data_IF_313719161835
#
_entry.id   IF_313719161835
#
_cell.length_a   1.000
_cell.length_b   1.000
_cell.length_c   1.000
_cell.angle_alpha   90.00
_cell.angle_beta   90.00
_cell.angle_gamma   90.00
#
_symmetry.space_group_name_H-M   'P 1'
#
loop_
_entity.id
_entity.type
_entity.pdbx_description
1 polymer ?
#
# COMPACT_ATOMS: atom_id res chain seq x y z
N UNK A 1 17.83 -25.61 -9.09
CA UNK A 1 16.96 -27.28 -9.44
C UNK A 1 18.09 -28.35 -9.81
N UNK A 2 18.84 -27.84 -10.55
CA UNK A 2 19.65 -29.16 -11.25
C UNK A 2 20.78 -30.01 -10.03
N UNK A 3 21.58 -29.15 -9.02
CA UNK A 3 21.85 -29.66 -8.21
C UNK A 3 20.94 -30.26 -6.52
N UNK A 4 19.44 -29.75 -6.50
CA UNK A 4 18.42 -30.30 -6.09
C UNK A 4 17.65 -31.65 -6.34
N UNK A 5 18.30 -31.66 -7.71
CA UNK A 5 17.77 -33.30 -8.71
C UNK A 5 18.99 -33.90 -8.21
N UNK A 6 19.79 -33.75 -8.17
CA UNK A 6 21.17 -34.37 -7.96
C UNK A 6 21.43 -35.11 -6.87
N UNK A 7 20.71 -34.77 -5.87
CA UNK A 7 20.76 -35.22 -4.31
C UNK A 7 19.67 -35.77 -3.83
N UNK A 8 18.94 -36.56 -4.76
CA UNK A 8 17.56 -37.24 -4.36
C UNK A 8 16.45 -36.59 -3.21
N UNK A 9 16.69 -35.01 -3.00
CA UNK A 9 15.75 -34.56 -1.83
C UNK A 9 14.74 -33.75 -2.80
N UNK A 10 14.38 -33.56 -4.08
CA UNK A 10 12.97 -33.06 -4.70
C UNK A 10 11.73 -33.19 -4.58
N UNK A 11 11.27 -33.20 -3.22
CA UNK A 11 9.93 -33.06 -3.04
C UNK A 11 9.25 -31.99 -3.30
N UNK A 12 7.83 -31.69 -2.41
CA UNK A 12 7.20 -30.71 -3.03
C UNK A 12 7.76 -29.37 -2.51
N UNK A 13 8.76 -29.44 -1.42
CA UNK A 13 8.73 -27.64 -0.74
C UNK A 13 9.92 -27.47 -1.91
N UNK A 14 10.86 -28.51 -2.33
CA UNK A 14 12.08 -27.65 -3.25
C UNK A 14 11.55 -27.41 -4.50
N UNK A 15 10.50 -28.17 -4.83
CA UNK A 15 9.60 -27.26 -6.22
C UNK A 15 9.24 -26.03 -6.14
N UNK A 16 8.55 -25.98 -5.07
CA UNK A 16 7.89 -24.79 -4.32
C UNK A 16 8.71 -23.43 -3.73
N UNK A 17 9.65 -23.82 -3.55
CA UNK A 17 10.73 -23.22 -3.61
C UNK A 17 11.66 -22.27 -4.91
N UNK A 18 11.76 -23.23 -5.86
CA UNK A 18 12.32 -22.90 -7.20
C UNK A 18 10.98 -22.41 -7.82
N UNK A 19 9.63 -22.64 -7.67
CA UNK A 19 8.32 -21.96 -8.19
C UNK A 19 7.99 -20.53 -7.93
N UNK A 20 8.82 -20.63 -6.27
CA UNK A 20 8.58 -18.56 -5.77
C UNK A 20 9.72 -18.36 -6.43
N UNK A 21 10.63 -18.40 -6.95
CA UNK A 21 11.97 -17.94 -7.15
C UNK A 21 11.54 -17.70 -8.83
N UNK A 22 10.87 -18.62 -9.54
CA UNK A 22 10.56 -18.00 -11.04
C UNK A 22 9.41 -17.29 -11.30
N UNK A 23 8.76 -17.32 -10.33
CA UNK A 23 7.15 -16.22 -10.09
C UNK A 23 7.87 -14.95 -9.83
N UNK A 24 8.97 -14.94 -8.87
CA UNK A 24 9.52 -13.19 -8.46
C UNK A 24 10.25 -12.60 -10.19
N UNK A 25 10.86 -13.71 -10.49
CA UNK A 25 11.14 -13.73 -11.75
C UNK A 25 10.11 -13.31 -13.53
N UNK A 26 9.28 -13.52 -13.14
CA UNK A 26 8.31 -13.55 -14.06
C UNK A 26 8.60 -14.56 -15.34
N UNK A 27 9.51 -15.60 -14.92
CA UNK A 27 9.28 -16.48 -15.72
C UNK A 27 8.86 -17.55 -15.67
N UNK A 28 7.25 -17.24 -16.33
CA UNK A 28 6.26 -18.42 -15.99
C UNK A 28 6.12 -19.63 -17.37
N UNK A 29 6.80 -19.42 -18.12
CA UNK A 29 7.63 -20.84 -18.89
C UNK A 29 8.03 -21.93 -18.06
N UNK A 30 9.14 -21.24 -17.50
CA UNK A 30 9.56 -22.07 -16.54
C UNK A 30 9.24 -22.98 -15.36
N UNK A 31 7.61 -21.78 -14.77
CA UNK A 31 6.92 -22.15 -13.58
C UNK A 31 5.71 -23.33 -14.27
N UNK A 32 5.17 -23.73 -15.45
CA UNK A 32 4.66 -24.77 -15.66
C UNK A 32 5.49 -25.65 -16.24
N UNK A 33 6.64 -25.60 -16.78
CA UNK A 33 7.38 -26.60 -16.90
C UNK A 33 8.11 -27.38 -15.50
N UNK A 34 8.05 -26.91 -14.65
CA UNK A 34 8.39 -27.08 -12.99
C UNK A 34 7.39 -28.25 -12.81
N UNK A 35 5.69 -27.65 -13.15
CA UNK A 35 4.55 -28.10 -12.62
C UNK A 35 4.24 -29.78 -13.32
N UNK A 36 4.66 -29.37 -14.84
CA UNK A 36 4.59 -30.93 -15.51
C UNK A 36 5.67 -31.77 -15.04
N UNK A 37 6.60 -31.16 -14.90
CA UNK A 37 7.69 -32.67 -13.99
C UNK A 37 7.39 -33.12 -13.13
N UNK A 38 6.57 -31.95 -11.82
CA UNK A 38 6.28 -32.48 -10.67
C UNK A 38 4.94 -33.54 -10.88
N UNK A 39 3.85 -33.59 -12.02
CA UNK A 39 3.07 -34.68 -12.41
C UNK A 39 3.55 -35.34 -12.87
N UNK A 40 4.90 -35.39 -13.68
CA UNK A 40 5.48 -36.89 -14.27
C UNK A 40 6.53 -37.51 -13.08
N UNK A 41 7.11 -37.10 -12.24
CA UNK A 41 7.25 -37.48 -11.37
C UNK A 41 6.58 -38.15 -10.25
N UNK A 42 5.38 -37.86 -10.55
CA UNK A 42 4.06 -38.41 -9.61
C UNK A 42 4.41 -37.85 -8.17
N UNK A 43 5.01 -36.21 -8.13
CA UNK A 43 4.55 -35.55 -7.40
C UNK A 43 3.39 -34.47 -6.88
N UNK A 44 2.78 -34.68 -6.19
CA UNK A 44 1.20 -34.17 -5.48
C UNK A 44 2.52 -32.27 -5.66
N UNK A 45 1.52 -31.52 -6.33
CA UNK A 45 1.26 -30.17 -5.91
C UNK A 45 0.05 -29.74 -4.24
N UNK A 46 0.38 -29.01 -3.80
CA UNK A 46 -0.18 -28.52 -2.98
C UNK A 46 -0.95 -27.65 -2.96
N UNK A 47 -1.21 -26.87 -1.48
CA UNK A 47 -2.21 -25.77 -1.96
C UNK A 47 -1.40 -24.37 -2.04
N UNK A 48 0.09 -24.57 -1.50
CA UNK A 48 1.39 -23.90 -1.77
C UNK A 48 1.83 -23.85 -3.07
N UNK A 49 2.21 -24.84 -3.73
CA UNK A 49 2.33 -25.16 -5.70
C UNK A 49 1.48 -24.04 -6.46
N UNK A 50 0.22 -24.45 -6.44
CA UNK A 50 -0.92 -23.97 -6.89
C UNK A 50 -1.46 -21.92 -6.65
N UNK A 51 -1.10 -21.85 -5.20
CA UNK A 51 -0.98 -20.76 -4.84
C UNK A 51 0.26 -19.95 -5.46
N UNK A 52 1.26 -20.18 -5.64
CA UNK A 52 2.14 -19.55 -6.43
C UNK A 52 2.04 -19.19 -7.57
N UNK A 53 1.69 -20.35 -8.77
CA UNK A 53 0.87 -20.23 -10.12
C UNK A 53 0.26 -19.23 -9.92
N UNK A 54 -1.28 -19.50 -9.00
CA UNK A 54 -2.24 -18.40 -9.57
C UNK A 54 -1.81 -17.02 -9.17
N UNK A 55 -0.82 -17.03 -8.32
CA UNK A 55 -0.21 -15.15 -7.98
C UNK A 55 0.80 -15.17 -9.09
N UNK A 56 1.45 -15.72 -9.89
CA UNK A 56 2.50 -15.40 -10.83
C UNK A 56 1.21 -15.33 -11.90
N UNK A 57 0.35 -15.67 -12.66
CA UNK A 57 -0.63 -15.58 -13.57
C UNK A 57 -1.65 -14.59 -13.02
N UNK A 58 -1.84 -14.01 -12.01
CA UNK A 58 -2.68 -13.19 -11.64
C UNK A 58 -2.03 -11.49 -11.54
N UNK A 59 -0.49 -11.36 -12.17
CA UNK A 59 0.44 -10.39 -12.56
C UNK A 59 0.14 -10.52 -13.63
N UNK A 60 -0.12 -11.43 -15.24
CA UNK A 60 -0.38 -10.98 -15.99
C UNK A 60 -1.38 -10.48 -16.88
N UNK A 61 -1.78 -9.39 -17.51
CA UNK A 61 -3.09 -9.65 -18.40
C UNK A 61 -3.87 -10.57 -18.62
N UNK A 62 -3.20 -11.48 -18.99
CA UNK A 62 -3.71 -12.68 -19.20
C UNK A 62 -4.74 -13.27 -18.63
N UNK A 63 -5.60 -13.81 -18.25
CA UNK A 63 -6.11 -14.67 -17.21
C UNK A 63 -6.50 -15.84 -17.20
N UNK A 64 -6.07 -16.24 -18.71
CA UNK A 64 -6.57 -17.98 -18.99
C UNK A 64 -5.78 -18.69 -18.40
N UNK A 65 -4.55 -18.74 -18.06
CA UNK A 65 -4.26 -19.78 -17.29
C UNK A 65 -4.39 -19.90 -15.30
N UNK A 66 -4.62 -18.63 -15.39
CA UNK A 66 -5.32 -18.58 -14.04
C UNK A 66 -6.24 -18.93 -13.50
N UNK A 67 -7.68 -18.82 -14.57
CA UNK A 67 -8.59 -19.84 -14.44
C UNK A 67 -8.63 -20.85 -14.67
N UNK A 68 -7.29 -21.30 -15.33
CA UNK A 68 -7.44 -23.18 -15.18
C UNK A 68 -7.03 -23.74 -14.21
N UNK A 69 -5.99 -22.94 -13.22
CA UNK A 69 -5.29 -22.78 -12.33
C UNK A 69 -6.50 -22.82 -10.98
N UNK A 70 -7.09 -22.23 -10.76
CA UNK A 70 -8.34 -22.10 -10.04
C UNK A 70 -9.43 -23.35 -10.23
N UNK A 71 -9.54 -23.21 -11.39
CA UNK A 71 -10.79 -24.85 -11.64
C UNK A 71 -10.04 -26.02 -11.02
N UNK A 72 -8.68 -26.11 -11.67
CA UNK A 72 -7.87 -27.18 -10.79
C UNK A 72 -8.22 -27.09 -9.33
N UNK A 73 -7.71 -26.46 -8.91
CA UNK A 73 -8.26 -25.87 -6.73
C UNK A 73 -9.20 -26.20 -6.28
N UNK A 74 -10.32 -25.83 -7.27
CA UNK A 74 -12.06 -25.80 -6.70
C UNK A 74 -12.05 -27.66 -7.24
N UNK A 75 -11.66 -28.03 -7.41
CA UNK A 75 -11.74 -29.40 -7.87
C UNK A 75 -11.49 -30.79 -6.51
N UNK A 76 -10.92 -29.65 -5.91
CA UNK A 76 -9.84 -30.08 -4.74
C UNK A 76 -9.95 -29.88 -3.46
N UNK A 77 -10.84 -29.92 -2.70
CA UNK A 77 -11.76 -29.31 -1.27
C UNK A 77 -10.08 -28.89 -0.44
N UNK A 78 -9.49 -30.19 -0.62
CA UNK A 78 -7.99 -29.74 -0.04
C UNK A 78 -7.18 -28.73 -0.68
N UNK A 79 -7.34 -28.29 -1.79
CA UNK A 79 -6.48 -27.00 -2.08
C UNK A 79 -6.92 -25.71 -1.55
N UNK A 80 -7.86 -25.69 -1.73
CA UNK A 80 -9.32 -24.28 -1.76
C UNK A 80 -10.05 -24.03 -0.38
N UNK A 81 -9.23 -23.50 0.17
CA UNK A 81 -9.45 -22.34 1.12
C UNK A 81 -10.27 -20.87 0.56
N UNK A 82 -9.94 -19.68 1.23
CA UNK A 82 -10.54 -18.62 1.27
C UNK A 82 -9.40 -17.84 -0.10
N UNK A 83 -8.43 -17.90 0.39
CA UNK A 83 -7.03 -17.05 -0.02
C UNK A 83 -7.11 -17.05 -1.78
N UNK A 84 -6.94 -18.20 -2.42
CA UNK A 84 -7.07 -18.37 -3.83
C UNK A 84 -7.93 -17.15 -4.83
N UNK A 85 -9.15 -17.26 -3.80
CA UNK A 85 -10.41 -16.31 -4.20
C UNK A 85 -10.01 -14.95 -4.29
N UNK A 86 -9.20 -14.53 -3.01
CA UNK A 86 -8.52 -12.98 -3.00
C UNK A 86 -7.35 -12.68 -4.19
N UNK A 87 -6.63 -13.68 -4.95
CA UNK A 87 -5.60 -13.31 -5.67
C UNK A 87 -6.40 -13.53 -7.14
N UNK A 88 -7.22 -14.54 -7.36
CA UNK A 88 -7.77 -14.58 -8.30
C UNK A 88 -8.73 -13.06 -8.68
N UNK A 89 -9.60 -12.73 -7.57
CA UNK A 89 -10.32 -11.32 -7.27
C UNK A 89 -9.65 -10.12 -8.17
N UNK A 90 -7.97 -10.47 -7.39
CA UNK A 90 -6.76 -9.19 -7.91
C UNK A 90 -6.49 -9.11 -9.85
N UNK A 91 -6.21 -10.35 -10.06
CA UNK A 91 -6.03 -10.70 -11.18
C UNK A 91 -7.33 -10.27 -12.34
N UNK A 92 -8.17 -10.42 -11.93
CA UNK A 92 -9.78 -9.88 -12.87
C UNK A 92 -9.43 -8.55 -12.65
N UNK A 93 -9.89 -7.92 -11.45
CA UNK A 93 -9.36 -6.48 -11.51
C UNK A 93 -8.04 -5.78 -12.36
N UNK A 94 -6.91 -6.48 -12.26
CA UNK A 94 -6.17 -5.73 -13.20
C UNK A 94 -6.16 -6.03 -14.94
N UNK A 95 -6.73 -7.29 -15.02
CA UNK A 95 -7.43 -7.76 -16.36
C UNK A 95 -8.80 -6.54 -17.10
N UNK A 96 -9.53 -6.06 -16.00
CA UNK A 96 -10.45 -5.13 -16.26
C UNK A 96 -12.20 -5.84 -15.50
N UNK A 97 -12.11 -7.11 -15.47
CA UNK A 97 -12.94 -7.92 -15.40
C UNK A 97 -13.78 -7.56 -13.93
N UNK A 98 -14.24 -6.71 -13.86
CA UNK A 98 -14.81 -6.55 -12.48
C UNK A 98 -16.18 -7.55 -12.17
N UNK A 99 -17.07 -8.20 -12.81
CA UNK A 99 -17.80 -8.69 -12.37
C UNK A 99 -17.55 -10.32 -12.05
N UNK A 100 -16.63 -11.09 -12.82
CA UNK A 100 -15.55 -11.78 -11.94
C UNK A 100 -14.90 -11.89 -11.18
N UNK A 101 -14.33 -11.04 -10.75
CA UNK A 101 -13.59 -10.13 -9.27
C UNK A 101 -14.58 -10.07 -8.54
N UNK A 102 -15.85 -9.52 -8.76
CA UNK A 102 -16.93 -9.44 -7.84
C UNK A 102 -17.32 -11.46 -6.92
N UNK A 103 -17.58 -11.89 -8.41
CA UNK A 103 -18.14 -13.13 -7.74
C UNK A 103 -16.70 -14.04 -6.92
N UNK A 104 -15.64 -13.85 -7.59
CA UNK A 104 -14.30 -14.53 -6.77
C UNK A 104 -14.67 -14.26 -5.07
N UNK A 105 -14.92 -12.59 -5.09
CA UNK A 105 -14.76 -12.09 -3.47
C UNK A 105 -16.22 -12.67 -2.75
N UNK A 106 -17.32 -13.03 -3.18
CA UNK A 106 -18.56 -14.00 -2.98
C UNK A 106 -18.07 -14.93 -2.41
N UNK A 107 -17.37 -15.79 -3.23
CA UNK A 107 -16.80 -17.19 -2.84
C UNK A 107 -15.92 -17.50 -1.75
N UNK A 108 -15.15 -16.10 -1.99
CA UNK A 108 -14.10 -15.91 -0.36
C UNK A 108 -14.88 -15.91 0.74
N UNK A 109 -16.20 -15.31 0.74
CA UNK A 109 -16.48 -14.22 1.89
C UNK A 109 -17.54 -15.81 2.62
N UNK A 110 -17.69 -16.64 1.58
CA UNK A 110 -18.62 -18.01 1.95
C UNK A 110 -17.71 -18.87 2.50
N UNK A 111 -16.15 -18.88 2.46
CA UNK A 111 -15.22 -19.60 2.82
C UNK A 111 -14.67 -19.20 4.06
N UNK A 112 -14.51 -17.97 4.50
CA UNK A 112 -13.89 -17.59 4.92
C UNK A 112 -14.63 -17.46 6.91
N UNK A 113 -13.77 -18.41 7.41
CA UNK A 113 -14.41 -18.99 8.64
C UNK A 113 -13.28 -19.04 9.70
N UNK A 114 -13.85 -18.85 10.62
CA UNK A 114 -12.69 -19.24 11.99
C UNK A 114 -11.85 -18.62 12.19
N UNK A 115 -10.54 -19.13 12.74
CA UNK A 115 -9.56 -17.90 13.25
C UNK A 115 -8.65 -17.23 12.01
N UNK A 116 -8.75 -17.48 10.77
CA UNK A 116 -8.05 -17.10 9.33
C UNK A 116 -8.98 -15.91 8.87
N UNK A 117 -10.30 -15.65 9.67
CA UNK A 117 -11.37 -14.59 9.77
C UNK A 117 -10.51 -13.38 9.38
N UNK A 118 -9.46 -12.57 10.14
CA UNK A 118 -9.32 -11.93 10.31
C UNK A 118 -8.42 -11.13 9.05
N UNK A 119 -7.43 -12.37 8.74
CA UNK A 119 -6.57 -12.06 7.33
C UNK A 119 -7.16 -11.50 6.17
N UNK A 120 -8.53 -12.78 5.95
CA UNK A 120 -9.47 -12.69 4.90
C UNK A 120 -10.62 -11.16 5.08
N UNK A 121 -10.45 -10.38 5.98
CA UNK A 121 -11.50 -9.31 6.02
C UNK A 121 -10.87 -8.10 5.46
N UNK A 122 -9.66 -7.81 5.94
CA UNK A 122 -8.77 -6.60 5.05
C UNK A 122 -8.46 -6.60 4.31
N UNK A 123 -8.64 -8.03 3.38
CA UNK A 123 -7.99 -8.39 1.95
C UNK A 123 -9.34 -7.91 1.05
N UNK A 124 -10.62 -8.67 1.81
CA UNK A 124 -12.16 -8.40 1.50
C UNK A 124 -12.40 -6.86 0.94
N UNK A 125 -11.90 -5.75 2.39
CA UNK A 125 -12.11 -4.50 2.43
C UNK A 125 -11.20 -4.10 1.42
N UNK A 126 -10.20 -4.05 1.20
CA UNK A 126 -9.42 -3.83 0.25
C UNK A 126 -9.50 -3.88 -1.10
N UNK A 127 -10.07 -5.33 -1.54
CA UNK A 127 -10.79 -5.12 -2.63
C UNK A 127 -12.03 -5.05 -3.26
N UNK A 128 -13.13 -5.06 -2.45
CA UNK A 128 -13.97 -4.04 -2.43
C UNK A 128 -13.82 -2.63 -2.79
N UNK A 129 -12.77 -2.16 -1.80
CA UNK A 129 -12.24 -0.61 -2.25
C UNK A 129 -11.90 -0.10 -3.44
N UNK A 130 -11.21 -1.18 -4.36
CA UNK A 130 -10.51 -1.12 -5.29
C UNK A 130 -11.74 -1.01 -6.56
N UNK A 131 -12.59 -2.02 -6.28
CA UNK A 131 -14.02 -1.91 -7.12
C UNK A 131 -14.57 -0.56 -6.95
N UNK A 132 -15.06 0.29 -6.32
CA UNK A 132 -15.72 1.31 -5.68
C UNK A 132 -16.95 0.71 -4.33
N UNK A 133 -16.88 -0.49 -4.21
CA UNK A 133 -18.35 -1.07 -3.77
C UNK A 133 -18.16 -0.56 -2.59
N UNK A 134 -18.50 0.77 -2.10
CA UNK A 134 -18.92 1.23 -0.58
C UNK A 134 -19.55 0.38 0.08
N UNK A 135 -21.14 0.24 -0.39
CA UNK A 135 -21.69 -0.75 0.80
C UNK A 135 -20.99 -2.05 1.36
N UNK A 136 -20.46 -2.87 0.05
CA UNK A 136 -19.67 -3.87 0.26
C UNK A 136 -19.30 -3.65 1.48
N UNK A 137 -17.98 -2.51 1.60
CA UNK A 137 -16.79 -2.77 2.42
C UNK A 137 -17.62 -2.08 3.81
N UNK A 138 -19.12 -1.64 3.91
CA UNK A 138 -19.61 -1.32 5.24
C UNK A 138 -20.14 -2.79 5.57
N UNK A 139 -20.73 -3.07 4.79
CA UNK A 139 -21.15 -4.75 5.12
C UNK A 139 -20.32 -5.66 5.89
N UNK A 140 -19.03 -5.38 4.66
CA UNK A 140 -18.08 -6.60 5.43
C UNK A 140 -17.95 -6.04 7.23
N UNK A 141 -17.16 -4.40 7.17
CA UNK A 141 -16.64 -4.37 8.23
C UNK A 141 -17.88 -4.69 9.09
N UNK A 142 -19.53 -4.17 9.30
CA UNK A 142 -20.38 -4.06 10.20
C UNK A 142 -20.56 -5.77 10.52
N UNK A 143 -20.58 -6.78 9.62
CA UNK A 143 -20.58 -8.07 9.69
C UNK A 143 -18.90 -8.50 10.92
N UNK A 144 -18.18 -8.11 10.79
CA UNK A 144 -17.04 -8.61 11.86
C UNK A 144 -16.22 -7.63 13.12
N UNK A 145 -17.18 -6.59 12.77
CA UNK A 145 -17.28 -5.59 14.13
C UNK A 145 -17.64 -5.73 15.02
N UNK A 146 -18.82 -7.10 15.20
CA UNK A 146 -19.66 -7.46 16.34
C UNK A 146 -18.92 -8.58 16.84
N UNK A 147 -17.78 -9.01 16.15
CA UNK A 147 -17.24 -10.65 16.95
C UNK A 147 -16.05 -10.25 17.63
N UNK A 148 -15.50 -9.28 17.26
CA UNK A 148 -13.40 -9.44 17.19
C UNK A 148 -13.43 -7.83 17.62
N UNK A 149 -12.34 -7.76 19.12
CA UNK A 149 -11.86 -6.52 19.25
C UNK A 149 -11.03 -5.90 18.23
N UNK A 150 -11.02 -4.88 17.08
CA UNK A 150 -10.27 -4.95 16.20
C UNK A 150 -9.07 -4.53 16.16
N UNK A 151 -7.82 -5.02 16.02
CA UNK A 151 -6.55 -4.37 15.66
C UNK A 151 -6.22 -3.08 15.00
N UNK A 152 -5.23 -1.96 15.20
CA UNK A 152 -5.24 -1.17 14.53
C UNK A 152 -5.09 -1.26 12.69
N UNK A 153 -4.32 -2.56 12.11
CA UNK A 153 -4.63 -2.77 11.16
C UNK A 153 -5.71 -3.02 10.62
N UNK A 154 -7.18 -3.29 11.02
CA UNK A 154 -8.18 -3.32 10.40
C UNK A 154 -8.27 -2.31 10.36
N UNK A 155 -8.87 -1.06 11.30
CA UNK A 155 -8.64 0.62 11.41
C UNK A 155 -8.07 1.09 10.34
N UNK A 156 -6.95 0.83 10.46
CA UNK A 156 -6.21 1.66 9.07
C UNK A 156 -6.43 1.28 7.15
N UNK A 157 -6.95 0.08 7.62
CA UNK A 157 -7.31 -1.08 6.14
C UNK A 157 -8.83 0.39 5.46
N UNK A 158 -9.65 0.11 6.72
CA UNK A 158 -10.95 0.70 6.46
C UNK A 158 -10.94 2.10 6.43
N UNK A 159 -10.15 3.02 7.32
CA UNK A 159 -10.21 4.57 6.99
C UNK A 159 -9.40 4.51 5.76
N UNK A 160 -8.19 3.61 5.12
CA UNK A 160 -7.66 4.10 4.28
C UNK A 160 -8.73 3.36 2.84
N UNK A 161 -9.64 2.82 2.65
CA UNK A 161 -10.57 2.27 2.04
C UNK A 161 -11.27 3.17 1.87
N UNK A 162 -11.71 4.01 2.98
CA UNK A 162 -12.92 5.16 2.55
C UNK A 162 -12.49 6.14 1.95
N UNK A 163 -10.97 6.81 2.40
CA UNK A 163 -10.38 7.89 1.94
C UNK A 163 -10.16 7.53 0.33
N UNK A 164 -10.30 6.21 -0.01
CA UNK A 164 -9.85 5.84 -1.33
C UNK A 164 -11.44 5.91 -2.37
N UNK A 165 -12.54 5.76 -1.49
CA UNK A 165 -14.45 6.03 -1.75
C UNK A 165 -14.52 7.66 -1.53
N UNK A 166 -13.72 8.30 -1.46
CA UNK A 166 -14.21 9.27 -1.30
C UNK A 166 -15.19 9.74 0.08
N UNK A 167 -15.49 8.69 0.88
CA UNK A 167 -15.97 9.03 2.09
C UNK A 167 -15.46 9.27 3.65
N UNK A 168 -15.20 10.97 3.64
CA UNK A 168 -14.30 11.04 4.18
C UNK A 168 -15.17 11.70 5.69
N UNK A 169 -16.54 11.62 5.50
CA UNK A 169 -17.49 11.61 6.86
C UNK A 169 -17.35 9.88 7.69
N UNK A 170 -17.75 9.23 6.90
CA UNK A 170 -17.72 7.60 7.31
C UNK A 170 -15.69 7.12 7.70
N UNK A 171 -14.94 7.92 6.81
CA UNK A 171 -13.70 7.97 7.81
C UNK A 171 -13.35 8.19 9.15
N UNK A 172 -13.63 9.67 9.45
CA UNK A 172 -14.11 10.22 10.78
C UNK A 172 -14.94 9.44 11.40
N UNK A 173 -15.71 9.09 11.53
CA UNK A 173 -16.70 7.87 12.55
C UNK A 173 -16.15 6.61 12.79
N UNK A 174 -15.36 5.79 11.78
CA UNK A 174 -14.69 4.74 12.42
C UNK A 174 -13.16 5.09 12.80
N UNK A 175 -12.40 6.73 12.41
CA UNK A 175 -11.56 6.92 13.27
C UNK A 175 -12.20 7.31 14.65
N UNK A 176 -13.14 7.66 14.82
CA UNK A 176 -13.59 8.23 16.62
C UNK A 176 -14.24 6.57 17.16
N UNK A 177 -14.32 6.09 16.39
CA UNK A 177 -14.46 4.77 17.14
C UNK A 177 -13.55 3.65 17.69
N UNK A 178 -12.07 3.76 16.80
CA UNK A 178 -11.08 3.70 16.79
C UNK A 178 -10.47 4.29 18.28
N UNK A 179 -10.96 5.40 18.41
CA UNK A 179 -10.12 6.47 19.45
C UNK A 179 -11.02 6.19 20.77
N UNK A 180 -11.71 5.79 20.64
CA UNK A 180 -12.72 5.20 22.31
C UNK A 180 -12.26 3.77 22.47
N UNK A 181 -11.69 3.04 21.43
CA UNK A 181 -11.16 1.78 21.60
C UNK A 181 -9.95 1.16 21.59
N UNK A 182 -9.11 2.75 21.83
CA UNK A 182 -7.40 2.41 21.95
C UNK A 182 -7.15 1.15 22.97
N UNK A 183 -6.59 0.23 22.65
CA UNK A 183 -6.04 -0.75 23.40
C UNK A 183 -4.04 -0.31 23.18
N UNK A 184 -3.79 0.08 21.74
CA UNK A 184 -2.48 0.30 21.57
C UNK A 184 -2.80 1.74 20.86
N UNK A 185 -2.01 2.53 21.07
CA UNK A 185 -1.95 4.07 19.94
C UNK A 185 -0.92 3.64 18.91
N UNK A 186 -1.21 3.89 17.55
CA UNK A 186 -0.57 3.64 16.21
C UNK A 186 -1.30 4.97 15.74
N UNK A 187 0.33 5.88 15.36
CA UNK A 187 0.74 6.85 14.67
C UNK A 187 -0.10 6.79 13.46
N UNK A 188 0.11 5.51 12.66
CA UNK A 188 -0.28 5.66 10.53
C UNK A 188 -1.70 5.67 11.06
N UNK A 189 -2.59 5.45 11.77
CA UNK A 189 -4.12 5.92 11.74
C UNK A 189 -4.76 6.90 11.85
N UNK A 190 -4.23 8.36 12.47
CA UNK A 190 -4.33 9.74 12.52
C UNK A 190 -4.04 10.38 11.49
N UNK A 191 -2.69 9.69 10.59
CA UNK A 191 -2.18 10.50 9.65
C UNK A 191 -3.27 9.51 8.34
N UNK A 192 -3.77 8.76 8.54
CA UNK A 192 -4.47 8.72 7.23
C UNK A 192 -5.43 9.90 7.04
N UNK A 193 -5.75 10.21 8.35
CA UNK A 193 -6.69 11.48 8.42
C UNK A 193 -6.32 13.01 7.95
N UNK A 194 -4.47 12.87 8.54
CA UNK A 194 -4.18 13.99 8.30
C UNK A 194 -4.03 13.95 6.82
N UNK A 195 -3.58 13.10 6.07
CA UNK A 195 -3.24 13.04 4.29
C UNK A 195 -4.95 13.82 4.07
N UNK A 196 -5.87 12.80 4.18
CA UNK A 196 -7.21 12.80 3.77
C UNK A 196 -7.67 14.24 3.61
N UNK A 197 -7.63 15.00 5.20
CA UNK A 197 -8.28 16.51 4.83
C UNK A 197 -7.46 17.04 3.89
N UNK A 198 -5.94 17.14 4.04
CA UNK A 198 -5.06 17.78 3.25
C UNK A 198 -4.90 18.01 1.77
N UNK A 199 -5.76 16.66 1.08
CA UNK A 199 -6.11 16.30 0.48
C UNK A 199 -7.40 16.72 -0.41
N UNK A 200 -8.76 17.19 0.27
CA UNK A 200 -9.80 17.93 -0.04
C UNK A 200 -9.44 19.47 0.83
N UNK A 201 -8.46 19.97 1.24
CA UNK A 201 -8.41 21.63 1.72
C UNK A 201 -8.69 21.50 2.96
N UNK A 202 -8.86 20.73 3.71
CA UNK A 202 -9.58 20.59 5.01
C UNK A 202 -8.20 21.02 5.79
N UNK A 203 -7.56 22.07 5.72
CA UNK A 203 -5.87 22.57 6.37
C UNK A 203 -6.61 22.42 8.21
N UNK A 204 -7.71 23.25 8.58
CA UNK A 204 -8.23 23.30 9.80
C UNK A 204 -8.01 22.40 10.50
N UNK A 205 -8.47 20.82 9.98
CA UNK A 205 -8.98 19.70 10.55
C UNK A 205 -7.74 18.72 10.65
N UNK A 206 -6.85 18.64 9.66
CA UNK A 206 -5.48 18.07 9.66
C UNK A 206 -4.63 18.97 10.99
N UNK A 207 -4.67 20.20 11.11
CA UNK A 207 -4.25 20.51 12.34
C UNK A 207 -4.50 20.53 13.34
N UNK A 208 -5.69 20.08 13.43
CA UNK A 208 -6.52 19.61 14.83
C UNK A 208 -6.08 18.40 15.53
N UNK A 209 -5.49 17.72 14.27
CA UNK A 209 -5.06 16.37 14.41
C UNK A 209 -3.80 16.16 15.32
N UNK A 210 -3.42 16.46 14.46
CA UNK A 210 -1.62 17.55 14.87
C UNK A 210 -1.83 18.06 16.36
N UNK A 211 -2.14 18.83 16.90
CA UNK A 211 -2.18 19.12 17.96
C UNK A 211 -3.25 18.29 19.28
N UNK A 212 -3.84 17.88 18.30
CA UNK A 212 -4.55 16.67 19.46
C UNK A 212 -2.76 15.61 20.03
N UNK A 213 -2.25 14.75 18.98
CA UNK A 213 -1.45 14.26 19.10
C UNK A 213 -0.71 14.85 19.94
N UNK A 214 0.01 16.04 20.08
CA UNK A 214 0.96 17.10 20.84
C UNK A 214 0.23 16.98 22.38
N UNK A 215 -1.01 17.47 22.69
CA UNK A 215 -1.74 17.55 23.53
C UNK A 215 -1.71 16.48 24.34
N UNK A 216 -1.73 15.28 23.84
CA UNK A 216 -1.92 13.52 24.20
C UNK A 216 -0.68 13.03 24.42
N UNK A 217 0.34 13.73 24.31
CA UNK A 217 1.78 13.59 24.58
C UNK A 217 2.29 12.04 23.46
N UNK A 218 1.53 11.84 22.24
CA UNK A 218 1.79 11.01 21.18
C UNK A 218 2.55 11.29 20.45
N UNK A 219 3.12 12.64 20.57
CA UNK A 219 4.00 13.21 19.47
C UNK A 219 4.13 12.58 17.63
N UNK A 220 3.27 13.63 16.84
CA UNK A 220 3.52 13.33 15.44
C UNK A 220 4.61 13.15 15.08
N UNK A 221 4.83 11.91 14.31
CA UNK A 221 5.97 11.76 13.48
C UNK A 221 6.78 12.28 12.55
N UNK A 222 7.50 12.45 12.13
CA UNK A 222 7.92 12.61 10.73
C UNK A 222 6.86 12.60 9.63
N UNK A 223 6.58 11.66 9.62
CA UNK A 223 5.83 11.15 8.33
C UNK A 223 4.31 11.90 8.76
N UNK A 224 3.99 12.28 10.42
CA UNK A 224 2.69 13.18 10.24
C UNK A 224 2.69 14.58 9.80
N UNK A 225 4.15 14.92 9.91
CA UNK A 225 4.43 16.49 9.42
C UNK A 225 4.52 16.53 8.40
N UNK A 226 5.44 15.50 7.32
CA UNK A 226 5.64 15.70 5.82
C UNK A 226 4.11 15.51 5.59
N UNK A 227 2.84 14.85 5.50
CA UNK A 227 1.38 15.37 5.17
C UNK A 227 1.43 16.14 4.97
N UNK A 228 1.27 16.88 6.57
CA UNK A 228 1.19 18.48 6.47
C UNK A 228 1.46 19.22 6.00
N UNK A 229 2.95 18.71 5.58
CA UNK A 229 3.91 19.29 4.12
C UNK A 229 3.38 19.43 2.67
N UNK A 230 2.91 18.67 2.60
CA UNK A 230 2.68 18.27 1.21
C UNK A 230 1.15 19.00 1.04
N UNK A 231 0.44 19.18 2.45
CA UNK A 231 -0.90 19.57 2.39
C UNK A 231 -0.78 20.83 1.82
N UNK A 232 0.29 21.65 3.03
CA UNK A 232 0.35 23.37 2.66
C UNK A 232 0.98 23.50 1.25
N UNK A 233 1.81 22.35 0.88
CA UNK A 233 2.12 22.80 -1.25
C UNK A 233 1.60 22.72 -1.68
N UNK A 234 0.35 21.91 -1.43
CA UNK A 234 -0.80 21.56 -2.52
C UNK A 234 -1.56 23.21 -2.65
N UNK A 235 -1.81 23.32 -1.11
CA UNK A 235 -2.12 24.78 -1.18
C UNK A 235 -1.51 25.89 -1.59
N UNK A 236 -0.58 25.93 -2.07
CA UNK A 236 0.69 27.01 -2.07
C UNK A 236 0.83 27.69 -1.20
N UNK A 237 0.69 27.70 0.13
CA UNK A 237 1.30 27.79 1.84
C UNK A 237 2.66 27.51 2.00
N UNK A 238 3.08 27.80 0.91
CA UNK A 238 4.97 27.61 0.93
C UNK A 238 6.00 27.98 2.15
N UNK A 239 5.43 28.87 3.21
CA UNK A 239 6.11 29.56 3.96
C UNK A 239 5.90 28.21 4.54
N UNK A 240 4.29 27.91 5.25
CA UNK A 240 4.06 26.97 6.24
C UNK A 240 4.53 25.73 5.80
N UNK A 241 4.59 25.29 4.64
CA UNK A 241 5.28 24.10 3.87
C UNK A 241 6.73 23.98 4.62
N UNK A 242 7.73 25.14 4.26
CA UNK A 242 9.09 24.68 4.73
C UNK A 242 9.22 24.79 6.15
N UNK A 243 8.48 25.39 6.84
CA UNK A 243 8.32 25.60 8.33
C UNK A 243 8.32 23.71 8.43
N UNK A 244 7.10 23.25 8.04
CA UNK A 244 6.53 21.86 8.39
C UNK A 244 7.50 20.56 7.78
N UNK A 245 8.27 21.09 6.90
CA UNK A 245 9.19 20.34 6.23
C UNK A 245 10.21 20.29 7.49
N UNK A 246 10.45 20.93 7.51
CA UNK A 246 11.83 21.37 9.11
C UNK A 246 11.50 20.53 10.30
N UNK A 247 10.26 20.89 10.38
CA UNK A 247 9.23 19.78 11.28
C UNK A 247 9.67 18.43 11.05
N UNK A 248 9.07 18.12 10.10
CA UNK A 248 9.20 16.58 9.52
C UNK A 248 10.70 15.89 9.82
N UNK A 249 11.51 16.70 9.38
CA UNK A 249 12.90 16.27 9.26
C UNK A 249 13.23 16.23 10.94
N UNK A 250 13.23 17.26 11.53
CA UNK A 250 13.50 16.96 13.18
C UNK A 250 12.66 15.66 13.64
N UNK A 251 11.47 15.62 13.32
CA UNK A 251 10.30 14.27 14.17
C UNK A 251 10.91 13.23 13.32
N UNK A 252 11.97 12.83 12.89
CA UNK A 252 12.10 11.63 11.78
C UNK A 252 13.17 10.77 12.45
N UNK A 253 12.67 9.41 12.14
CA UNK A 253 13.97 8.04 12.56
C UNK A 253 14.68 7.98 11.36
N UNK A 254 15.30 6.73 12.09
CA UNK A 254 16.70 6.20 11.08
C UNK A 254 15.76 5.43 10.22
N UNK A 255 15.53 5.68 8.99
CA UNK A 255 15.49 4.66 7.58
C UNK A 255 14.06 5.76 6.96
N UNK A 256 13.91 6.59 7.72
CA UNK A 256 12.56 7.55 6.86
C UNK A 256 13.11 8.32 5.76
N UNK A 257 12.25 8.80 4.89
CA UNK A 257 12.56 9.27 3.88
C UNK A 257 11.45 10.67 3.44
N UNK A 258 11.84 11.89 3.62
CA UNK A 258 10.64 13.21 3.33
C UNK A 258 10.18 12.29 1.63
N UNK A 259 9.28 13.05 2.02
CA UNK A 259 7.92 12.85 0.41
C UNK A 259 8.91 13.88 -0.61
N UNK A 260 9.28 13.25 -1.63
CA UNK A 260 10.38 13.91 -2.34
C UNK A 260 9.71 15.00 -3.02
N UNK A 261 8.85 15.08 -3.67
CA UNK A 261 8.00 16.32 -4.14
C UNK A 261 7.69 17.43 -3.08
N UNK A 262 7.11 17.24 -1.98
CA UNK A 262 6.98 18.28 -1.03
C UNK A 262 7.94 18.62 -1.17
N UNK A 263 9.57 17.92 -0.71
CA UNK A 263 10.69 18.71 -0.46
C UNK A 263 11.13 19.38 -1.46
N UNK A 264 11.43 18.51 -2.72
CA UNK A 264 12.05 19.69 -3.67
C UNK A 264 10.91 20.92 -4.02
N UNK A 265 9.65 21.02 -4.09
CA UNK A 265 9.06 22.22 -3.98
C UNK A 265 9.30 23.57 -3.28
N UNK A 266 9.70 22.69 -1.35
CA UNK A 266 10.63 24.01 -0.15
C UNK A 266 11.30 24.41 -1.20
N UNK A 267 12.45 23.37 -1.53
CA UNK A 267 13.91 24.03 -2.04
C UNK A 267 13.12 25.05 -3.03
N UNK A 268 12.56 24.84 -4.43
CA UNK A 268 12.24 25.33 -5.10
C UNK A 268 11.84 26.90 -4.52
N UNK A 269 11.17 26.74 -3.19
CA UNK A 269 10.87 28.35 -3.22
C UNK A 269 11.26 28.98 -2.81
N UNK A 270 12.30 28.30 -1.53
CA UNK A 270 13.33 29.05 -1.09
C UNK A 270 14.55 29.53 -2.42
N UNK A 271 14.95 28.97 -3.40
CA UNK A 271 15.68 29.90 -4.29
C UNK A 271 14.93 30.66 -5.20
N UNK A 272 13.62 30.61 -5.38
CA UNK A 272 12.60 31.70 -5.79
C UNK A 272 12.94 33.01 -4.86
N UNK A 273 13.01 32.98 -3.75
CA UNK A 273 12.93 33.85 -2.64
C UNK A 273 14.37 33.98 -2.84
N UNK A 274 15.04 33.54 -3.03
CA UNK A 274 16.57 34.36 -2.69
C UNK A 274 16.66 33.67 -1.10
N UNK A 275 16.03 32.74 -0.63
CA UNK A 275 16.37 32.97 0.79
C UNK A 275 17.35 31.31 1.20
N UNK A 276 18.66 31.77 0.66
CA UNK A 276 19.89 30.76 1.16
C UNK A 276 20.04 30.15 2.44
N UNK A 277 20.05 31.12 3.60
CA UNK A 277 20.04 30.59 4.84
C UNK A 277 19.28 29.55 4.50
N UNK A 278 17.35 29.67 4.37
CA UNK A 278 16.67 28.56 4.86
C UNK A 278 16.97 27.74 4.04
N UNK A 279 17.51 27.04 2.65
CA UNK A 279 17.82 26.42 2.21
C UNK A 279 19.19 25.60 3.01
N UNK A 280 20.09 26.13 2.98
CA UNK A 280 21.02 25.38 3.67
C UNK A 280 20.42 25.36 5.29
N UNK A 281 19.61 25.66 6.04
CA UNK A 281 19.44 24.99 6.94
C UNK A 281 18.87 23.76 7.10
N UNK A 282 17.73 23.67 5.52
CA UNK A 282 17.18 22.81 5.56
C UNK A 282 18.07 21.42 5.05
N UNK A 283 18.71 21.38 4.15
CA UNK A 283 20.05 20.69 3.94
C UNK A 283 20.78 19.99 4.72
N UNK A 284 21.07 21.02 5.83
CA UNK A 284 21.82 20.97 7.20
C UNK A 284 20.92 19.80 7.98
N UNK A 285 19.59 20.24 8.06
CA UNK A 285 18.77 19.43 8.83
C UNK A 285 18.69 17.82 8.29
N UNK A 286 19.07 17.35 6.80
CA UNK A 286 18.97 16.20 6.47
C UNK A 286 20.25 15.94 6.23
N UNK A 287 21.40 16.29 6.26
CA UNK A 287 22.87 15.74 6.76
C UNK A 287 23.10 15.38 8.20
N UNK A 288 22.38 16.24 9.26
CA UNK A 288 22.36 15.53 10.79
C UNK A 288 21.38 14.43 10.75
N UNK A 289 20.38 14.44 10.07
CA UNK A 289 19.43 12.84 10.27
C UNK A 289 20.03 12.02 9.66
N UNK A 290 20.91 11.90 8.61
CA UNK A 290 21.24 10.84 7.50
C UNK A 290 20.59 10.91 6.37
N UNK A 291 19.91 11.68 6.17
CA UNK A 291 19.04 11.58 5.18
C UNK A 291 19.60 12.02 4.10
N UNK A 292 20.82 12.47 3.60
CA UNK A 292 20.91 13.24 2.44
C UNK A 292 22.62 12.12 2.27
N UNK A 293 22.21 11.41 1.27
CA UNK A 293 23.13 10.99 0.45
C UNK A 293 23.33 11.56 -0.76
N UNK A 294 24.42 11.00 -1.47
CA UNK A 294 25.34 11.66 -2.68
C UNK A 294 24.50 11.56 -3.93
N UNK A 295 23.25 10.41 -3.75
CA UNK A 295 22.36 9.73 -4.81
C UNK A 295 20.91 10.81 -4.72
N UNK A 296 20.61 10.65 -3.53
CA UNK A 296 19.46 11.78 -2.95
C UNK A 296 19.61 13.09 -3.04
N UNK A 297 20.75 13.81 -2.99
CA UNK A 297 21.10 15.45 -3.45
C UNK A 297 21.11 15.59 -5.07
N UNK A 298 21.93 14.76 -5.61
CA UNK A 298 21.60 14.69 -7.18
C UNK A 298 20.16 14.61 -7.77
N UNK A 299 19.32 13.29 -6.99
CA UNK A 299 18.51 13.05 -6.99
C UNK A 299 17.59 14.37 -7.62
N UNK A 300 17.34 15.23 -6.62
CA UNK A 300 16.65 16.05 -5.70
C UNK A 300 16.85 17.40 -6.36
N UNK A 301 18.37 17.61 -6.91
CA UNK A 301 18.73 18.77 -8.58
C UNK A 301 18.39 18.27 -9.34
N UNK A 302 18.23 17.33 -9.76
CA UNK A 302 17.92 16.50 -11.37
C UNK A 302 16.28 16.95 -11.72
N UNK A 303 15.58 16.57 -10.24
CA UNK A 303 14.10 17.02 -10.48
C UNK A 303 13.56 18.38 -10.30
N UNK A 304 14.42 18.86 -9.45
CA UNK A 304 13.96 20.21 -9.53
C UNK A 304 14.40 21.11 -10.87
N UNK A 305 15.68 20.69 -11.50
CA UNK A 305 15.83 21.39 -12.74
C UNK A 305 14.79 20.62 -13.54
N UNK A 306 14.20 19.68 -13.92
CA UNK A 306 13.28 18.85 -14.88
C UNK A 306 11.85 19.66 -14.35
N UNK A 307 11.53 19.98 -13.05
CA UNK A 307 10.36 21.03 -12.87
C UNK A 307 10.55 22.51 -13.05
N UNK A 308 11.61 23.07 -13.64
CA UNK A 308 11.59 24.21 -13.80
C UNK A 308 11.90 24.18 -15.67
N UNK A 309 12.05 23.14 -16.22
CA UNK A 309 12.27 23.20 -17.53
C UNK A 309 10.73 22.54 -18.39
N UNK A 310 9.62 22.41 -16.82
CA UNK A 310 8.43 21.83 -17.51
C UNK A 310 7.33 23.18 -17.15
N UNK A 311 7.95 23.83 -16.24
CA UNK A 311 6.99 24.88 -16.15
C UNK A 311 7.31 25.99 -17.42
N UNK A 312 8.52 25.94 -18.09
CA UNK A 312 8.31 26.70 -19.20
C UNK A 312 7.76 26.36 -20.49
N UNK A 313 6.91 24.82 -20.17
CA UNK A 313 6.37 24.35 -21.02
C UNK A 313 4.72 23.42 -20.80
N UNK A 314 4.19 24.70 -20.25
CA UNK A 314 2.75 23.90 -19.34
C UNK A 314 1.88 23.26 -20.84
N UNK A 315 1.20 21.77 -20.20
CA UNK A 315 0.03 21.63 -19.90
C UNK A 315 -0.02 20.62 -18.82
N UNK A 316 -1.38 20.27 -18.32
CA UNK A 316 -1.69 19.92 -17.00
C UNK A 316 -1.89 18.51 -16.58
N UNK A 317 -1.94 17.26 -17.22
CA UNK A 317 -1.97 16.48 -17.39
C UNK A 317 -1.10 14.68 -16.14
N UNK A 318 0.45 15.10 -16.35
CA UNK A 318 1.23 14.06 -15.87
C UNK A 318 1.66 13.83 -14.28
N UNK A 319 1.19 14.48 -13.43
CA UNK A 319 1.22 14.29 -11.70
C UNK A 319 1.10 13.05 -10.83
N UNK A 320 0.79 11.83 -11.83
CA UNK A 320 0.13 10.58 -11.28
C UNK A 320 1.08 9.65 -11.00
N UNK A 321 2.12 9.38 -11.90
CA UNK A 321 2.78 8.50 -12.43
C UNK A 321 4.42 8.45 -12.23
N UNK A 322 4.52 9.14 -10.87
CA UNK A 322 6.06 9.07 -9.75
C UNK A 322 5.79 8.63 -8.63
N UNK A 323 4.58 7.80 -7.95
CA UNK A 323 4.72 7.06 -7.15
C UNK A 323 4.92 5.62 -6.97
#
# INVERSE_FOLDING_TARGET
MQKLKELAYAGTVAYNVMMTLYAKLGYLEKLQSLMLEMEDKGISGDAISYNILLNAYASVPDVTEMEKVLMKMEADPLLIDWSPYTVVAKGYLNAGDIEKANESLKKCENRLKGKREKLGIDMLITLYTSMGKKDDVYRIWNKYNKKVKHHNSSYHCMIRGLEKLDDLDGAEKIFAEWETNRVHFDIRIPNLLISAYCKKGHMEKAISIIEQLEESGKHPNGSSWNRLALGYCVQNDMEKAVETMKKAILASKPGWKPHFHSLASCVKYLQSKGDTQGEEELKDLLRVRGLCSKEFERGLDKYIEIGNRKSEALNETDIEEIC
#
